data_IF_829006869291
#
_entry.id   IF_829006869291
#
_cell.length_a   1.000
_cell.length_b   1.000
_cell.length_c   1.000
_cell.angle_alpha   90.00
_cell.angle_beta   90.00
_cell.angle_gamma   90.00
#
_symmetry.space_group_name_H-M   'P 1'
#
loop_
_entity.id
_entity.type
_entity.pdbx_description
1 polymer ?
#
# COMPACT_ATOMS: atom_id res chain seq x y z
N UNK A 1 31.36 -5.61 0.14
CA UNK A 1 30.92 -5.21 1.89
C UNK A 1 29.80 -3.80 1.54
N UNK A 2 28.28 -4.82 1.45
CA UNK A 2 27.34 -3.98 0.91
C UNK A 2 26.34 -3.55 2.79
N UNK A 3 26.59 -2.72 2.87
CA UNK A 3 26.05 -1.62 4.07
C UNK A 3 24.48 -2.10 4.27
N UNK A 4 24.39 -3.65 4.73
CA UNK A 4 22.59 -3.40 5.03
C UNK A 4 21.78 -2.83 5.83
N UNK A 5 21.38 -1.26 5.69
CA UNK A 5 21.28 -0.59 6.13
C UNK A 5 19.92 0.10 4.95
N UNK A 6 18.61 -0.87 5.40
CA UNK A 6 17.65 -0.89 5.26
C UNK A 6 16.75 0.05 6.09
N UNK A 7 15.54 1.09 5.38
CA UNK A 7 14.57 2.24 6.16
C UNK A 7 15.17 2.83 6.96
N UNK A 8 15.76 2.58 8.17
CA UNK A 8 16.08 3.81 8.42
C UNK A 8 17.16 5.11 8.44
N UNK A 9 18.64 4.32 7.80
CA UNK A 9 19.69 4.95 6.61
C UNK A 9 19.56 5.94 5.27
N UNK A 10 18.25 4.71 4.76
CA UNK A 10 18.07 5.55 3.83
C UNK A 10 16.75 6.77 4.07
N UNK A 11 16.57 6.67 5.20
CA UNK A 11 15.08 7.74 5.20
C UNK A 11 15.93 8.99 5.76
N UNK A 12 17.02 8.86 6.52
CA UNK A 12 18.00 10.04 7.49
C UNK A 12 18.49 10.66 5.96
N UNK A 13 19.04 9.69 5.03
CA UNK A 13 19.88 10.52 3.80
C UNK A 13 18.80 11.32 3.05
N UNK A 14 17.68 11.24 2.87
CA UNK A 14 16.19 11.34 2.10
C UNK A 14 15.59 12.52 2.79
N UNK A 15 15.79 12.52 4.21
CA UNK A 15 15.02 13.84 5.23
C UNK A 15 15.00 14.66 4.89
N UNK A 16 16.21 15.64 4.57
CA UNK A 16 15.63 16.77 3.64
C UNK A 16 15.17 17.32 2.47
N UNK A 17 15.15 15.50 1.05
CA UNK A 17 13.85 16.01 0.43
C UNK A 17 12.66 14.82 0.65
N UNK A 18 12.38 14.77 1.68
CA UNK A 18 11.23 14.61 3.06
C UNK A 18 10.57 16.07 3.09
N UNK A 19 11.44 16.40 3.83
CA UNK A 19 11.11 17.89 4.17
C UNK A 19 10.44 18.50 3.51
N UNK A 20 11.81 18.90 2.41
CA UNK A 20 10.81 19.80 0.80
C UNK A 20 9.69 19.51 0.67
N UNK A 21 9.81 17.89 0.17
CA UNK A 21 8.49 17.69 -0.38
C UNK A 21 7.26 18.33 0.53
N UNK A 22 7.35 17.92 1.90
CA UNK A 22 6.67 18.42 2.44
C UNK A 22 6.07 19.69 2.65
N UNK A 23 7.37 20.88 2.63
CA UNK A 23 7.03 22.20 2.54
C UNK A 23 6.26 22.61 1.24
N UNK A 24 6.55 22.03 -0.30
CA UNK A 24 6.33 22.54 -1.22
C UNK A 24 4.82 22.24 -1.06
N UNK A 25 4.66 20.69 -1.29
CA UNK A 25 2.64 19.97 -0.63
C UNK A 25 1.81 21.44 -0.01
N UNK A 26 2.71 21.80 1.49
CA UNK A 26 1.70 22.69 2.12
C UNK A 26 1.71 23.76 1.58
N UNK A 27 2.79 24.65 0.83
CA UNK A 27 2.56 25.64 -0.09
C UNK A 27 1.80 25.96 -1.29
N UNK A 28 1.62 24.31 -2.06
CA UNK A 28 0.77 24.35 -3.32
C UNK A 28 -1.02 24.15 -2.70
N UNK A 29 -0.91 23.46 -1.92
CA UNK A 29 -2.00 23.68 -1.05
C UNK A 29 -2.55 25.27 -0.60
N UNK A 30 -1.84 25.84 0.14
CA UNK A 30 -2.09 27.17 0.39
C UNK A 30 -2.47 28.11 -0.42
N UNK A 31 -1.91 27.86 -1.60
CA UNK A 31 -2.23 28.58 -2.75
C UNK A 31 -3.27 28.12 -3.43
N UNK A 32 -3.61 26.92 -3.41
CA UNK A 32 -4.60 26.57 -4.58
C UNK A 32 -5.97 26.55 -3.60
N UNK A 33 -5.83 27.07 -2.14
CA UNK A 33 -7.37 26.45 -1.32
C UNK A 33 -8.32 26.16 -1.89
N UNK A 34 -7.71 24.78 -1.63
CA UNK A 34 -8.84 23.59 -1.87
C UNK A 34 -10.11 23.42 -1.29
N UNK A 35 -11.94 22.97 -1.78
CA UNK A 35 -12.32 23.37 -0.59
C UNK A 35 -12.42 21.68 -0.25
N UNK A 36 -11.27 20.51 -0.26
CA UNK A 36 -11.43 19.79 0.19
C UNK A 36 -10.22 18.58 0.01
N UNK A 37 -9.24 18.15 0.66
CA UNK A 37 -8.21 17.27 0.74
C UNK A 37 -8.22 16.05 0.57
N UNK A 38 -7.76 15.33 -0.58
CA UNK A 38 -8.29 13.73 -0.34
C UNK A 38 -6.73 13.29 -0.41
N UNK A 39 -6.51 12.56 0.73
CA UNK A 39 -5.02 12.02 0.95
C UNK A 39 -5.26 10.97 0.53
N UNK A 40 -4.79 9.89 -0.56
CA UNK A 40 -4.42 8.42 -0.95
C UNK A 40 -3.28 7.84 -0.28
N UNK A 41 -3.39 7.18 0.28
CA UNK A 41 -2.85 5.98 1.21
C UNK A 41 -1.28 6.66 1.50
N UNK A 42 -0.30 5.94 1.69
CA UNK A 42 1.02 6.44 2.40
C UNK A 42 0.87 7.41 3.46
N UNK A 43 0.94 6.88 4.64
CA UNK A 43 0.52 7.61 6.00
C UNK A 43 1.85 8.77 6.38
N UNK A 44 2.77 7.75 6.36
CA UNK A 44 4.22 8.36 6.82
C UNK A 44 4.17 9.96 6.55
N UNK A 45 3.46 9.82 5.23
CA UNK A 45 3.66 11.70 4.99
C UNK A 45 2.47 12.23 4.72
N UNK A 46 1.56 11.82 4.50
CA UNK A 46 -0.06 12.24 3.84
C UNK A 46 -0.43 12.37 5.70
N UNK A 47 -0.26 11.74 6.64
CA UNK A 47 -0.86 12.25 8.03
C UNK A 47 0.19 13.33 8.66
N UNK A 48 1.33 14.04 8.38
CA UNK A 48 1.83 15.11 8.62
C UNK A 48 1.19 16.41 7.97
N UNK A 49 0.77 16.12 6.53
CA UNK A 49 0.22 17.29 6.05
C UNK A 49 -1.20 16.94 6.31
N UNK A 50 -2.26 16.02 6.87
CA UNK A 50 -3.64 16.17 7.18
C UNK A 50 -3.33 17.04 8.64
N UNK A 51 -2.26 16.59 9.58
CA UNK A 51 -2.30 17.44 10.92
C UNK A 51 -2.01 19.02 10.68
N UNK A 52 -1.48 19.38 9.59
CA UNK A 52 -1.12 20.55 9.35
C UNK A 52 -2.22 21.43 8.68
N UNK A 53 -3.27 20.96 7.82
CA UNK A 53 -4.03 21.02 6.75
C UNK A 53 -5.42 21.19 8.08
N UNK A 54 -5.64 20.25 8.96
CA UNK A 54 -6.81 20.56 10.33
C UNK A 54 -6.56 21.58 10.83
N UNK A 55 -5.37 22.16 11.14
CA UNK A 55 -4.68 23.41 11.97
C UNK A 55 -4.98 25.05 11.07
N UNK A 56 -5.13 24.80 9.72
CA UNK A 56 -5.39 25.35 8.44
C UNK A 56 -7.35 25.60 8.66
N UNK A 57 -7.94 25.12 8.81
CA UNK A 57 -9.47 24.75 8.72
C UNK A 57 -9.96 23.76 7.62
N UNK A 58 -8.92 23.45 6.60
CA UNK A 58 -9.12 22.47 5.70
C UNK A 58 -9.82 21.34 5.67
N UNK A 59 -10.91 20.97 5.24
CA UNK A 59 -11.87 19.88 5.49
C UNK A 59 -10.50 18.50 4.38
N UNK A 60 -10.33 17.33 5.26
CA UNK A 60 -9.62 16.22 5.79
C UNK A 60 -10.26 15.52 5.23
N UNK A 61 -10.53 14.13 3.69
CA UNK A 61 -10.51 13.19 3.68
C UNK A 61 -9.32 12.11 3.59
N UNK A 62 -9.72 10.99 3.72
CA UNK A 62 -8.44 10.26 3.86
C UNK A 62 -9.24 8.39 2.95
N UNK A 63 -8.43 8.35 1.61
CA UNK A 63 -8.78 7.08 1.02
C UNK A 63 -7.81 6.15 1.24
N UNK A 64 -8.08 4.94 1.51
CA UNK A 64 -7.28 3.76 1.96
C UNK A 64 -6.92 4.06 3.35
N UNK A 65 -7.42 3.58 4.50
CA UNK A 65 -6.99 3.66 5.62
C UNK A 65 -5.33 3.33 5.94
N UNK A 66 -5.06 4.21 7.00
CA UNK A 66 -3.44 3.71 7.34
C UNK A 66 -3.76 2.03 8.22
N UNK A 67 -2.84 1.00 8.19
CA UNK A 67 -3.18 -0.18 8.10
C UNK A 67 -3.26 -0.05 9.92
N UNK A 68 -3.38 0.59 10.95
CA UNK A 68 -3.33 0.74 12.37
C UNK A 68 -3.31 -0.47 13.12
N UNK A 69 -4.23 -1.05 12.50
CA UNK A 69 -5.29 -2.62 13.35
C UNK A 69 -4.30 -3.58 13.31
N UNK A 70 -2.93 -3.68 12.27
CA UNK A 70 -1.72 -4.42 12.40
C UNK A 70 -0.32 -4.69 13.04
N UNK A 71 -0.52 -3.04 13.86
CA UNK A 71 0.68 -2.73 14.61
C UNK A 71 0.81 -1.62 15.20
N UNK A 72 0.18 -0.36 15.29
CA UNK A 72 0.31 0.77 15.85
C UNK A 72 -1.53 1.61 16.09
N UNK A 73 -2.29 0.90 16.67
CA UNK A 73 -3.51 1.45 16.75
C UNK A 73 -3.66 2.68 17.67
N UNK A 74 -3.06 2.87 18.17
CA UNK A 74 -2.53 3.88 19.46
C UNK A 74 -3.02 5.02 18.51
N UNK A 75 -2.29 5.28 17.40
CA UNK A 75 -2.67 6.05 16.04
C UNK A 75 -3.92 6.76 15.56
N UNK A 76 -4.73 6.22 15.97
CA UNK A 76 -6.26 6.64 16.06
C UNK A 76 -6.59 7.59 17.05
N UNK A 77 -5.60 8.39 17.58
CA UNK A 77 -6.37 9.46 18.22
C UNK A 77 -5.76 10.66 17.61
N UNK A 78 -5.18 10.05 16.61
CA UNK A 78 -4.35 11.14 15.32
C UNK A 78 -5.39 11.33 13.86
N UNK A 79 -5.80 10.10 13.88
CA UNK A 79 -6.64 9.98 12.63
C UNK A 79 -7.89 10.40 13.49
N UNK A 80 -8.69 10.48 14.49
CA UNK A 80 -9.46 11.06 14.87
C UNK A 80 -9.44 12.52 15.09
N UNK A 81 -8.31 12.86 14.91
CA UNK A 81 -7.72 14.33 15.10
C UNK A 81 -8.23 15.07 13.92
N UNK A 82 -7.49 14.43 12.83
CA UNK A 82 -6.66 14.83 11.66
C UNK A 82 -7.83 14.88 10.01
N UNK A 83 -8.49 13.79 10.78
CA UNK A 83 -9.21 13.56 9.10
C UNK A 83 -10.72 13.60 9.86
N UNK A 84 -11.48 13.89 8.91
CA UNK A 84 -13.05 14.66 8.75
C UNK A 84 -13.57 13.41 8.11
N UNK A 85 -13.57 12.65 6.99
CA UNK A 85 -13.92 11.51 6.79
C UNK A 85 -12.57 10.29 6.16
N UNK A 86 -13.28 8.91 6.64
CA UNK A 86 -12.33 7.93 6.15
C UNK A 86 -12.64 7.10 5.51
N UNK A 87 -12.36 6.40 4.65
CA UNK A 87 -12.55 5.79 3.16
C UNK A 87 -12.12 4.34 3.59
N UNK A 88 -12.67 3.61 3.88
CA UNK A 88 -11.47 2.04 4.09
C UNK A 88 -11.92 0.85 3.18
N UNK A 89 -11.58 0.04 2.58
CA UNK A 89 -11.15 -0.88 1.52
C UNK A 89 -11.59 -2.47 2.13
N UNK A 90 -11.17 -2.77 3.13
CA UNK A 90 -11.64 -3.97 3.90
C UNK A 90 -12.56 -4.34 4.74
N UNK A 91 -13.57 -5.45 4.46
CA UNK A 91 -14.73 -4.55 4.93
C UNK A 91 -14.84 -4.60 6.63
N UNK A 92 -13.70 -5.49 7.26
CA UNK A 92 -13.31 -5.54 8.52
C UNK A 92 -12.64 -4.19 9.05
N UNK A 93 -12.36 -3.27 8.70
CA UNK A 93 -11.72 -2.38 8.87
C UNK A 93 -12.76 -1.23 9.52
N UNK A 94 -14.31 -0.97 8.68
CA UNK A 94 -15.39 -0.71 9.34
C UNK A 94 -15.93 -0.80 10.48
N UNK A 95 -15.70 -2.28 11.27
CA UNK A 95 -15.93 -2.74 12.43
C UNK A 95 -14.79 -2.51 13.32
N UNK A 96 -13.72 -2.50 13.06
CA UNK A 96 -12.34 -2.02 13.55
C UNK A 96 -12.72 -0.41 14.07
N UNK A 97 -12.97 0.56 12.86
CA UNK A 97 -13.31 2.10 13.66
C UNK A 97 -14.23 2.16 13.78
N UNK A 98 -15.27 1.50 13.79
CA UNK A 98 -16.90 2.10 13.87
C UNK A 98 -17.42 1.35 15.63
N UNK A 99 -17.00 0.06 15.75
CA UNK A 99 -17.27 -0.90 16.73
C UNK A 99 -16.15 -0.63 18.34
N UNK A 100 -15.38 -0.39 17.27
CA UNK A 100 -13.78 -0.91 18.42
C UNK A 100 -13.66 0.90 18.94
N UNK A 101 -13.74 1.95 18.02
CA UNK A 101 -12.78 3.05 17.86
C UNK A 101 -13.91 4.02 18.15
N UNK A 102 -15.30 3.66 17.78
CA UNK A 102 -16.08 4.44 17.62
C UNK A 102 -15.99 5.80 17.01
N UNK A 103 -15.40 5.21 15.53
CA UNK A 103 -15.24 6.64 14.72
C UNK A 103 -15.88 5.94 13.51
N UNK A 104 -17.05 7.07 13.31
CA UNK A 104 -17.30 6.90 11.61
C UNK A 104 -16.63 6.83 10.38
N UNK A 105 -16.78 5.78 9.71
CA UNK A 105 -16.42 5.15 8.28
C UNK A 105 -16.40 4.98 6.99
N UNK A 106 -16.52 4.90 6.01
CA UNK A 106 -16.82 4.68 4.71
C UNK A 106 -16.84 3.24 4.32
N UNK A 107 -17.05 2.13 4.02
CA UNK A 107 -16.59 1.20 3.22
C UNK A 107 -17.10 1.20 1.89
N UNK A 108 -16.16 1.48 0.47
CA UNK A 108 -15.95 1.82 -0.51
C UNK A 108 -15.55 0.54 -1.36
N UNK A 109 -15.23 -0.38 -0.76
CA UNK A 109 -15.19 -1.69 -1.31
C UNK A 109 -13.68 -1.43 -2.34
N UNK A 110 -13.21 -2.98 -2.36
CA UNK A 110 -11.61 -3.03 -2.78
C UNK A 110 -11.45 -2.80 -4.42
N UNK A 111 -10.54 -1.78 -4.72
CA UNK A 111 -10.16 -1.70 -6.20
C UNK A 111 -9.50 -2.90 -7.23
N UNK A 112 -8.99 -3.76 -6.18
CA UNK A 112 -8.58 -5.16 -6.67
C UNK A 112 -9.71 -5.32 -7.45
N UNK A 113 -10.89 -5.69 -6.81
CA UNK A 113 -11.93 -6.58 -7.08
C UNK A 113 -12.47 -5.97 -8.54
N UNK A 114 -12.73 -4.45 -8.52
CA UNK A 114 -13.27 -3.87 -9.96
C UNK A 114 -11.85 -4.04 -10.83
N UNK A 115 -10.51 -4.44 -10.46
CA UNK A 115 -9.37 -4.47 -11.61
C UNK A 115 -8.86 -6.24 -12.03
N UNK A 116 -9.81 -6.69 -11.33
CA UNK A 116 -9.93 -8.27 -11.75
C UNK A 116 -11.29 -8.71 -12.59
N UNK A 117 -12.23 -7.78 -12.41
CA UNK A 117 -13.04 -7.93 -13.00
C UNK A 117 -13.40 -6.86 -14.80
N UNK A 118 -12.40 -6.05 -14.54
CA UNK A 118 -11.98 -5.68 -16.05
C UNK A 118 -10.96 -6.26 -16.51
N UNK A 119 -9.93 -7.14 -15.98
CA UNK A 119 -8.59 -7.65 -16.55
C UNK A 119 -9.52 -8.73 -18.40
N UNK A 120 -8.08 -8.29 -19.22
CA UNK A 120 -9.01 -9.00 -20.19
C UNK A 120 -8.16 -10.76 -19.72
N UNK A 121 -9.29 -11.47 -20.12
CA UNK A 121 -9.10 -13.06 -19.76
C UNK A 121 -7.80 -13.68 -20.61
N UNK A 122 -6.99 -13.57 -20.00
CA UNK A 122 -5.75 -14.83 -20.71
C UNK A 122 -5.80 -16.38 -21.11
N UNK A 123 -6.55 -16.54 -22.38
CA UNK A 123 -6.66 -17.91 -23.00
C UNK A 123 -5.02 -18.80 -22.22
N UNK A 124 -5.78 -20.23 -21.78
CA UNK A 124 -4.00 -20.54 -21.80
C UNK A 124 -3.15 -21.00 -22.33
N UNK A 125 -4.11 -21.50 -23.45
CA UNK A 125 -3.02 -21.58 -24.95
C UNK A 125 -1.95 -20.97 -25.59
N UNK A 126 -2.84 -19.68 -25.45
CA UNK A 126 -2.11 -18.30 -25.54
C UNK A 126 -1.07 -17.85 -24.74
N UNK A 127 -1.15 -18.21 -24.03
CA UNK A 127 -0.07 -17.92 -22.36
C UNK A 127 0.94 -19.12 -22.65
N UNK A 128 0.71 -20.27 -22.91
CA UNK A 128 1.59 -21.60 -23.10
C UNK A 128 2.24 -21.13 -24.10
N UNK A 129 1.81 -20.63 -25.26
CA UNK A 129 2.52 -20.12 -26.34
C UNK A 129 3.66 -18.98 -26.26
N UNK A 130 3.33 -18.05 -25.59
CA UNK A 130 3.61 -16.83 -25.53
C UNK A 130 5.14 -17.37 -24.39
N UNK A 131 5.06 -18.01 -23.24
CA UNK A 131 6.46 -18.52 -22.50
C UNK A 131 6.92 -19.48 -22.76
N UNK A 132 6.28 -20.34 -23.68
CA UNK A 132 7.07 -21.51 -24.00
C UNK A 132 6.85 -22.56 -22.99
N UNK A 133 5.97 -22.66 -23.26
CA UNK A 133 5.09 -23.71 -21.29
C UNK A 133 4.81 -25.18 -22.50
N UNK A 134 5.05 -26.15 -22.21
CA UNK A 134 4.43 -27.22 -22.86
C UNK A 134 3.34 -27.56 -22.03
N UNK A 135 2.85 -28.94 -22.01
CA UNK A 135 1.37 -28.78 -21.56
C UNK A 135 1.58 -29.37 -19.92
N UNK A 136 2.89 -29.44 -19.21
CA UNK A 136 2.90 -30.01 -17.72
C UNK A 136 1.72 -28.78 -16.95
N UNK A 137 1.08 -29.22 -15.95
CA UNK A 137 1.12 -28.40 -15.07
C UNK A 137 2.03 -27.27 -14.65
N UNK A 138 1.92 -26.03 -14.37
CA UNK A 138 2.62 -24.59 -14.36
C UNK A 138 2.63 -24.37 -12.63
N UNK A 139 3.42 -23.96 -11.50
CA UNK A 139 3.92 -23.47 -10.67
C UNK A 139 4.57 -22.30 -10.90
N UNK A 140 3.96 -21.20 -10.88
CA UNK A 140 4.28 -19.99 -10.39
C UNK A 140 5.68 -19.47 -9.13
N UNK A 141 6.12 -18.86 -9.32
CA UNK A 141 7.14 -18.40 -8.30
C UNK A 141 7.16 -17.21 -7.75
N UNK A 142 6.77 -16.88 -6.91
CA UNK A 142 6.07 -15.59 -6.33
C UNK A 142 7.35 -14.98 -5.27
N UNK A 143 8.42 -15.09 -5.84
CA UNK A 143 9.65 -15.17 -4.11
C UNK A 143 9.56 -13.19 -3.13
N UNK A 144 8.35 -12.80 -3.66
CA UNK A 144 7.82 -11.17 -3.32
C UNK A 144 8.44 -10.23 -4.34
N UNK A 145 8.10 -8.81 -3.96
CA UNK A 145 8.74 -7.76 -4.84
C UNK A 145 9.73 -6.88 -4.16
N UNK A 146 10.48 -7.63 -3.41
CA UNK A 146 11.49 -6.33 -2.44
C UNK A 146 12.76 -7.70 -2.67
N UNK A 147 14.01 -6.20 -3.51
CA UNK A 147 15.05 -6.97 -3.99
C UNK A 147 15.38 -8.21 -2.45
N UNK A 148 15.46 -7.99 -1.59
CA UNK A 148 15.81 -8.67 0.34
C UNK A 148 14.56 -10.51 -0.32
N UNK A 149 13.85 -9.75 0.09
CA UNK A 149 12.43 -11.21 -0.48
C UNK A 149 13.36 -12.35 -1.18
N UNK A 150 13.24 -11.47 -2.64
CA UNK A 150 14.03 -12.18 -3.84
C UNK A 150 14.81 -12.81 -3.75
N UNK A 151 15.88 -12.22 -2.98
CA UNK A 151 17.27 -12.72 -3.05
C UNK A 151 17.67 -13.98 -2.00
N UNK A 152 16.29 -13.75 -1.03
CA UNK A 152 16.04 -15.17 -0.05
C UNK A 152 15.59 -15.98 -0.15
N UNK A 153 14.11 -15.94 -0.89
CA UNK A 153 12.90 -16.39 -0.74
C UNK A 153 13.43 -17.56 -2.35
N UNK A 154 13.96 -16.73 -3.30
CA UNK A 154 13.99 -17.24 -5.10
C UNK A 154 14.58 -18.60 -4.58
N UNK A 155 15.82 -18.16 -3.96
CA UNK A 155 16.91 -19.43 -3.82
C UNK A 155 16.17 -20.51 -3.23
N UNK A 156 15.52 -20.42 -2.10
CA UNK A 156 15.25 -21.60 -1.33
C UNK A 156 13.69 -22.48 -2.28
N UNK A 157 12.82 -21.68 -3.40
CA UNK A 157 11.42 -21.99 -4.39
C UNK A 157 12.34 -22.44 -5.32
N UNK A 158 13.70 -22.18 -5.86
CA UNK A 158 14.43 -23.26 -6.93
C UNK A 158 14.71 -24.24 -6.41
N UNK A 159 15.00 -24.71 -4.93
CA UNK A 159 15.70 -25.48 -4.77
C UNK A 159 14.97 -26.98 -4.94
N UNK A 160 13.25 -26.70 -4.79
CA UNK A 160 12.41 -27.65 -4.45
C UNK A 160 12.06 -27.73 -6.27
N UNK A 161 12.73 -27.42 -7.22
CA UNK A 161 12.34 -27.38 -9.04
C UNK A 161 12.35 -28.76 -9.34
N UNK A 162 13.15 -29.32 -8.82
CA UNK A 162 14.52 -30.74 -8.99
C UNK A 162 13.25 -32.12 -8.45
N UNK A 163 12.73 -31.67 -7.67
CA UNK A 163 11.68 -32.50 -6.97
C UNK A 163 10.03 -32.58 -7.71
N UNK A 164 10.11 -31.95 -8.33
CA UNK A 164 8.96 -31.86 -9.16
C UNK A 164 8.85 -31.80 -10.63
N UNK A 165 9.71 -33.03 -11.21
CA UNK A 165 10.40 -33.04 -12.75
C UNK A 165 8.68 -33.04 -13.67
N UNK A 166 7.30 -33.66 -13.28
CA UNK A 166 6.48 -33.75 -13.85
C UNK A 166 5.87 -32.04 -14.20
N UNK A 167 6.09 -31.01 -13.36
CA UNK A 167 6.15 -29.62 -13.27
C UNK A 167 6.43 -28.99 -14.50
N UNK A 168 6.14 -28.14 -14.68
CA UNK A 168 6.72 -26.71 -15.35
C UNK A 168 7.21 -25.58 -13.98
N UNK A 169 8.03 -24.37 -14.05
CA UNK A 169 7.74 -23.22 -13.02
C UNK A 169 8.55 -21.93 -13.80
#
# INVERSE_FOLDING_TARGET
KELAFMGFAEVLFNLKTILSNIHFCKKDIDQFQPDVIIFIDYPGFNMRIAEWAKKKNFPTHYYISPQIWAWKENRIKNIKRDIDKLYVILPFEKDFYEKKHHFPVEFVGHPLIDAIHNRTKVNESNFRQEHRLDNRPIIALLPGSRKQEINKLLNQMLAIVDDFPDYQF
#
